data_IF_358517393413
#
_entry.id   IF_358517393413
#
_cell.length_a   1.000
_cell.length_b   1.000
_cell.length_c   1.000
_cell.angle_alpha   90.00
_cell.angle_beta   90.00
_cell.angle_gamma   90.00
#
_symmetry.space_group_name_H-M   'P 1'
#
loop_
_entity.id
_entity.type
_entity.pdbx_description
1 polymer ?
#
# COMPACT_ATOMS: atom_id res chain seq x y z
N UNK A 1 -3.21 15.14 1.38
CA UNK A 1 -4.33 14.38 1.35
C UNK A 1 -3.53 13.01 -0.04
N UNK A 2 -3.31 11.92 0.45
CA UNK A 2 -2.53 11.17 -0.92
C UNK A 2 -3.16 10.28 -0.59
N UNK A 3 -3.16 8.98 -2.00
CA UNK A 3 -4.19 8.05 -1.94
C UNK A 3 -3.35 6.23 -2.34
N UNK A 4 -3.61 5.83 -2.01
CA UNK A 4 -2.65 4.57 -2.05
C UNK A 4 -3.50 3.05 -2.76
N UNK A 5 -3.39 2.85 -3.85
CA UNK A 5 -4.06 1.79 -4.71
C UNK A 5 -3.36 0.03 -3.72
N UNK A 6 -4.12 -0.83 -3.42
CA UNK A 6 -3.89 -2.17 -3.26
C UNK A 6 -5.07 -3.19 -4.08
N UNK A 7 -4.41 -3.67 -4.91
CA UNK A 7 -5.41 -4.34 -5.57
C UNK A 7 -5.56 -6.20 -5.49
N UNK A 8 -6.39 -6.75 -5.55
CA UNK A 8 -6.66 -8.47 -5.15
C UNK A 8 -7.35 -8.94 -6.67
N UNK A 9 -6.90 -10.11 -7.59
CA UNK A 9 -7.03 -10.98 -8.20
C UNK A 9 -8.06 -12.14 -8.15
N UNK A 10 -9.24 -12.25 -8.46
CA UNK A 10 -9.76 -13.36 -8.91
C UNK A 10 -9.39 -14.37 -10.15
N UNK A 11 -9.12 -15.46 -10.05
CA UNK A 11 -9.64 -16.77 -11.19
C UNK A 11 -9.76 -17.62 -10.41
N UNK A 12 -10.75 -17.98 -11.68
CA UNK A 12 -11.58 -18.82 -11.13
C UNK A 12 -11.14 -20.43 -10.41
N UNK A 13 -9.98 -20.59 -10.49
CA UNK A 13 -9.64 -22.08 -9.89
C UNK A 13 -8.49 -22.02 -9.17
N UNK A 14 -8.39 -21.39 -8.24
CA UNK A 14 -7.29 -20.99 -7.29
C UNK A 14 -8.32 -20.27 -6.48
N UNK A 15 -8.53 -21.04 -5.15
CA UNK A 15 -9.40 -19.60 -4.17
C UNK A 15 -8.51 -19.02 -3.31
N UNK A 16 -6.97 -18.69 -3.80
CA UNK A 16 -5.52 -18.43 -2.96
C UNK A 16 -4.95 -16.95 -3.62
N UNK A 17 -5.24 -16.61 -4.55
CA UNK A 17 -4.45 -15.82 -5.60
C UNK A 17 -4.88 -14.39 -5.99
N UNK A 18 -5.17 -14.01 -4.62
CA UNK A 18 -5.04 -12.39 -3.89
C UNK A 18 -4.23 -11.59 -4.36
N UNK A 19 -3.69 -10.37 -5.11
CA UNK A 19 -2.39 -10.30 -6.11
C UNK A 19 -2.08 -8.64 -5.19
N UNK A 20 -1.44 -7.99 -4.70
CA UNK A 20 -0.84 -6.61 -4.82
C UNK A 20 -0.26 -6.05 -5.46
N UNK A 21 -0.49 -5.26 -6.61
CA UNK A 21 0.78 -4.33 -6.86
C UNK A 21 1.25 -3.51 -6.41
N UNK A 22 2.34 -3.36 -6.42
CA UNK A 22 3.29 -2.81 -6.37
C UNK A 22 4.56 -1.98 -7.75
N UNK A 23 4.40 -0.85 -7.37
CA UNK A 23 5.29 -0.16 -8.32
C UNK A 23 6.61 0.19 -7.88
N UNK A 24 7.87 -0.14 -8.74
CA UNK A 24 8.99 0.57 -8.36
C UNK A 24 9.81 2.13 -8.91
N UNK A 25 9.08 3.17 -8.20
CA UNK A 25 9.26 4.10 -8.23
C UNK A 25 11.06 4.59 -9.25
N UNK A 26 10.72 5.33 -10.76
CA UNK A 26 11.75 5.50 -11.67
C UNK A 26 12.44 6.84 -10.78
N UNK A 27 11.70 7.88 -10.73
CA UNK A 27 12.62 9.06 -9.96
C UNK A 27 11.69 9.44 -8.59
N UNK A 28 12.49 9.73 -8.25
CA UNK A 28 12.08 10.86 -6.86
C UNK A 28 11.31 12.01 -6.87
N UNK A 29 10.11 12.24 -6.37
CA UNK A 29 9.46 13.21 -6.67
C UNK A 29 9.44 13.41 -5.13
N UNK A 30 10.27 14.86 -4.38
CA UNK A 30 10.61 15.72 -3.82
C UNK A 30 9.27 16.17 -2.90
N UNK A 31 8.12 16.44 -3.49
CA UNK A 31 7.04 16.49 -3.27
C UNK A 31 5.62 15.48 -2.44
N UNK A 32 6.37 14.14 -3.55
CA UNK A 32 5.58 13.02 -2.81
C UNK A 32 6.99 12.27 -1.63
N UNK A 33 8.11 12.81 -1.47
CA UNK A 33 9.15 12.58 -0.72
C UNK A 33 9.21 10.83 -0.94
N UNK A 34 9.44 10.42 -2.35
CA UNK A 34 9.27 8.86 -2.64
C UNK A 34 10.79 8.68 -3.29
N UNK A 35 11.47 8.24 -2.63
CA UNK A 35 13.38 7.75 -3.00
C UNK A 35 13.20 7.31 -4.38
N UNK A 36 14.07 7.64 -5.24
CA UNK A 36 13.91 6.55 -6.62
C UNK A 36 14.72 5.12 -5.96
N UNK A 37 13.68 4.23 -6.31
CA UNK A 37 14.08 2.97 -6.23
C UNK A 37 13.14 2.42 -5.11
N UNK A 38 12.09 2.92 -4.69
CA UNK A 38 11.31 2.50 -3.15
C UNK A 38 10.32 2.14 -4.19
N UNK A 39 9.82 0.84 -3.32
CA UNK A 39 8.54 0.39 -3.60
C UNK A 39 7.51 0.93 -3.04
N UNK A 40 6.11 1.51 -4.04
CA UNK A 40 4.98 2.06 -2.92
C UNK A 40 3.75 1.65 -3.79
N UNK A 41 2.88 1.79 -3.31
CA UNK A 41 1.55 1.52 -4.38
C UNK A 41 1.31 2.76 -5.44
N UNK A 42 0.47 2.59 -6.47
CA UNK A 42 -0.03 4.03 -7.38
C UNK A 42 -0.63 4.82 -6.64
N UNK A 43 0.06 6.05 -6.68
CA UNK A 43 -1.06 7.19 -6.16
C UNK A 43 0.22 8.17 -6.14
N UNK A 44 -0.51 9.57 -6.05
CA UNK A 44 0.10 10.57 -5.70
C UNK A 44 -0.48 11.33 -4.87
N UNK A 45 -0.68 12.85 -5.16
CA UNK A 45 -0.72 14.06 -4.28
C UNK A 45 -2.44 14.63 -4.84
N UNK A 46 -3.39 14.72 -3.96
CA UNK A 46 -4.87 15.45 -4.65
C UNK A 46 -4.02 16.66 -5.07
N UNK A 47 -4.42 16.73 -6.37
CA UNK A 47 -4.64 17.81 -7.62
C UNK A 47 -6.19 18.79 -6.88
N UNK A 48 -6.14 19.95 -7.35
CA UNK A 48 -7.34 20.77 -7.21
C UNK A 48 -8.71 20.04 -8.07
N UNK A 49 -8.27 19.57 -9.09
CA UNK A 49 -9.43 19.01 -9.94
C UNK A 49 -10.04 17.93 -9.49
N UNK A 50 -9.06 16.81 -8.65
CA UNK A 50 -9.48 15.64 -8.08
C UNK A 50 -11.22 15.98 -7.71
N UNK A 51 -12.08 14.96 -7.54
CA UNK A 51 -13.08 15.51 -6.70
C UNK A 51 -13.30 14.90 -5.15
N UNK A 52 -12.64 14.25 -4.91
CA UNK A 52 -12.31 13.11 -3.84
C UNK A 52 -11.27 12.32 -3.87
N UNK A 53 -10.63 11.72 -3.27
CA UNK A 53 -9.51 10.87 -2.74
C UNK A 53 -9.33 9.86 -3.42
N UNK A 54 -10.54 9.28 -3.74
CA UNK A 54 -11.11 8.04 -4.84
C UNK A 54 -10.51 8.42 -6.32
N UNK A 55 -11.01 9.99 -6.52
CA UNK A 55 -10.53 10.41 -7.94
C UNK A 55 -9.18 10.47 -8.05
N UNK A 56 -8.27 11.10 -7.08
CA UNK A 56 -6.64 10.94 -6.76
C UNK A 56 -6.23 10.15 -6.99
N UNK A 57 -6.81 8.57 -6.50
CA UNK A 57 -6.22 7.38 -6.55
C UNK A 57 -6.44 6.72 -7.61
N UNK A 58 -6.88 6.76 -8.73
CA UNK A 58 -7.73 6.31 -9.41
C UNK A 58 -7.06 7.47 -11.23
N UNK A 59 -6.73 8.76 -11.11
CA UNK A 59 -5.86 9.70 -12.23
C UNK A 59 -4.95 9.00 -11.99
N UNK A 60 -4.12 8.79 -10.61
CA UNK A 60 -2.87 8.60 -10.39
C UNK A 60 -2.18 7.03 -10.73
N UNK A 61 -3.22 6.12 -10.51
CA UNK A 61 -3.25 4.88 -10.70
C UNK A 61 -2.79 4.56 -12.64
N UNK A 62 -4.06 5.43 -13.51
CA UNK A 62 -3.70 5.93 -14.88
C UNK A 62 -2.55 6.08 -15.27
N UNK A 63 -1.73 7.32 -14.29
CA UNK A 63 -0.89 8.16 -14.86
C UNK A 63 0.08 7.01 -14.82
N UNK A 64 0.25 6.52 -13.69
CA UNK A 64 1.13 5.45 -13.22
C UNK A 64 1.37 3.72 -13.95
N UNK A 65 0.37 3.30 -14.08
CA UNK A 65 0.47 2.05 -14.50
C UNK A 65 -0.27 1.82 -15.86
N UNK A 66 -1.12 3.04 -15.91
CA UNK A 66 -2.30 3.04 -17.08
C UNK A 66 -3.62 1.96 -16.84
N UNK A 67 -4.10 2.45 -15.58
CA UNK A 67 -4.84 1.40 -14.94
C UNK A 67 -6.21 2.17 -14.96
N UNK A 68 -6.94 1.91 -16.05
CA UNK A 68 -7.96 2.52 -16.25
C UNK A 68 -9.19 2.79 -15.36
N UNK A 69 -10.10 3.74 -15.13
CA UNK A 69 -11.28 3.50 -13.97
C UNK A 69 -12.85 3.42 -13.76
N UNK A 70 -12.40 2.03 -15.63
CA UNK A 70 -13.46 0.86 -15.60
C UNK A 70 -12.69 -0.42 -15.81
N UNK A 71 -11.80 -0.75 -15.19
CA UNK A 71 -11.03 -1.77 -15.15
C UNK A 71 -10.54 -2.32 -13.47
N UNK A 72 -10.97 -1.28 -12.92
CA UNK A 72 -10.93 -1.39 -11.53
C UNK A 72 -12.55 -1.00 -10.68
N UNK A 73 -12.99 -1.70 -9.60
CA UNK A 73 -13.57 -2.03 -8.98
C UNK A 73 -13.43 -1.10 -7.64
N UNK A 74 -14.04 0.01 -7.25
CA UNK A 74 -13.17 0.53 -5.64
C UNK A 74 -14.26 0.41 -4.44
N UNK A 75 -13.62 -0.79 -3.67
CA UNK A 75 -14.45 -1.41 -2.69
C UNK A 75 -14.30 -0.16 -1.32
N UNK A 76 -12.82 0.26 -0.66
CA UNK A 76 -13.28 1.17 0.18
C UNK A 76 -12.34 2.08 0.37
N UNK A 77 -12.28 3.17 1.15
CA UNK A 77 -11.35 4.05 2.06
C UNK A 77 -10.84 3.46 2.79
N UNK A 78 -9.80 3.41 3.29
CA UNK A 78 -9.16 2.50 4.69
C UNK A 78 -8.66 3.95 5.51
N UNK A 79 -8.51 3.38 6.60
CA UNK A 79 -8.42 4.38 8.11
C UNK A 79 -7.01 5.42 7.34
N UNK A 80 -7.34 6.49 7.60
CA UNK A 80 -5.75 7.35 7.13
C UNK A 80 -4.62 7.05 7.58
N UNK A 81 -3.75 7.04 6.91
CA UNK A 81 -2.31 7.38 7.80
C UNK A 81 -1.71 9.07 8.13
N UNK A 82 -1.25 9.41 9.45
CA UNK A 82 -0.64 10.35 9.32
C UNK A 82 1.03 9.99 8.81
N UNK A 83 1.70 10.37 8.02
CA UNK A 83 2.97 9.97 7.85
C UNK A 83 4.25 11.04 8.23
N UNK A 84 3.62 12.53 8.50
CA UNK A 84 4.42 13.31 9.22
C UNK A 84 3.40 14.46 9.60
N UNK A 85 3.51 15.60 10.46
CA UNK A 85 2.57 16.53 11.07
C UNK A 85 1.82 17.19 9.74
N UNK A 86 2.17 17.19 8.12
CA UNK A 86 1.22 18.05 7.05
C UNK A 86 1.06 16.90 6.40
N UNK A 87 1.50 15.55 6.21
CA UNK A 87 0.90 14.61 5.27
C UNK A 87 -0.38 13.70 5.87
N UNK A 88 -1.05 13.45 5.62
CA UNK A 88 -2.04 12.42 5.36
C UNK A 88 -2.36 11.94 4.30
N UNK A 89 -2.09 10.59 4.19
CA UNK A 89 -2.58 9.32 2.92
C UNK A 89 -3.59 8.40 3.62
N UNK A 90 -4.68 8.52 2.28
CA UNK A 90 -6.15 7.87 2.41
C UNK A 90 -5.62 7.00 1.61
N UNK A 91 -6.02 5.65 1.71
CA UNK A 91 -5.58 4.36 1.13
C UNK A 91 -7.02 3.79 0.34
N UNK A 92 -6.68 3.83 -0.45
CA UNK A 92 -8.22 2.97 -1.45
C UNK A 92 -8.07 1.95 -2.10
N UNK A 93 -8.81 0.92 -1.74
CA UNK A 93 -8.61 -0.62 -2.06
C UNK A 93 -9.51 -0.92 -3.25
N UNK A 94 -9.44 -1.63 -3.75
CA UNK A 94 -10.48 -2.22 -4.75
C UNK A 94 -9.93 -3.56 -5.95
N UNK A 95 -10.87 -4.16 -6.69
CA UNK A 95 -10.55 -5.13 -7.23
C UNK A 95 -10.31 -4.82 -9.00
N UNK A 96 -8.97 -5.22 -9.22
CA UNK A 96 -8.52 -4.73 -10.96
C UNK A 96 -9.22 -6.38 -11.56
N UNK A 97 -9.69 -5.86 -12.70
CA UNK A 97 -9.99 -6.68 -13.97
C UNK A 97 -8.74 -7.35 -14.26
N UNK A 98 -9.17 -8.93 -14.80
CA UNK A 98 -8.49 -9.88 -14.78
C UNK A 98 -7.33 -9.69 -15.63
N UNK A 99 -8.49 -8.66 -17.06
CA UNK A 99 -7.56 -8.57 -18.43
C UNK A 99 -6.73 -7.06 -18.20
N UNK A 100 -6.38 -6.47 -17.30
CA UNK A 100 -5.79 -5.30 -16.52
C UNK A 100 -3.85 -5.83 -16.98
N UNK A 101 -3.36 -5.12 -18.01
CA UNK A 101 -2.07 -4.91 -18.03
C UNK A 101 -1.32 -3.65 -18.00
N UNK A 102 -0.36 -3.87 -17.16
CA UNK A 102 -0.15 -2.78 -16.76
C UNK A 102 1.13 -1.90 -17.72
N UNK A 103 0.78 -0.88 -17.91
CA UNK A 103 1.47 -0.15 -18.75
C UNK A 103 2.14 1.44 -17.69
N UNK A 104 3.64 0.69 -16.95
CA UNK A 104 4.31 1.35 -16.67
C UNK A 104 4.81 3.05 -17.31
N UNK A 105 4.53 3.86 -16.84
CA UNK A 105 4.75 5.04 -16.90
C UNK A 105 6.50 5.56 -17.10
N UNK A 106 7.62 5.45 -17.88
CA UNK A 106 8.88 5.15 -17.67
C UNK A 106 9.49 6.46 -17.10
N UNK A 107 8.51 7.65 -16.78
CA UNK A 107 9.19 8.66 -16.20
C UNK A 107 8.47 9.01 -14.54
N UNK A 108 8.34 7.48 -14.05
CA UNK A 108 7.92 7.75 -12.87
C UNK A 108 7.95 6.27 -12.29
N UNK A 109 7.54 5.02 -13.51
CA UNK A 109 7.82 4.19 -12.69
C UNK A 109 8.68 2.74 -13.37
N UNK A 110 9.32 2.63 -13.06
CA UNK A 110 10.83 1.73 -13.10
C UNK A 110 10.21 -0.11 -13.53
N UNK A 111 9.35 0.03 -12.92
CA UNK A 111 8.75 -1.55 -12.51
C UNK A 111 7.71 -2.05 -12.18
N UNK A 112 7.00 -2.47 -12.44
CA UNK A 112 5.88 -3.18 -11.95
C UNK A 112 5.61 -4.52 -11.56
N UNK A 113 4.88 -5.10 -10.44
CA UNK A 113 5.44 -6.23 -10.16
C UNK A 113 4.18 -6.58 -9.10
N UNK A 114 3.65 -7.83 -9.00
CA UNK A 114 3.07 -8.61 -8.00
C UNK A 114 3.26 -9.15 -6.88
N UNK A 115 2.54 -9.41 -5.55
CA UNK A 115 3.07 -10.18 -4.87
C UNK A 115 1.50 -10.73 -4.24
N UNK A 116 1.63 -12.27 -3.66
CA UNK A 116 1.12 -13.00 -3.29
C UNK A 116 0.72 -11.82 -2.46
N UNK A 117 -0.92 -11.50 -1.91
CA UNK A 117 -0.84 -11.19 -0.68
C UNK A 117 -0.98 -11.61 0.55
N UNK A 118 -0.60 -13.10 0.68
CA UNK A 118 -0.68 -14.42 2.09
C UNK A 118 0.85 -13.83 2.08
N UNK A 119 2.01 -13.64 1.28
CA UNK A 119 3.43 -13.33 1.58
C UNK A 119 3.57 -12.65 2.65
N UNK A 120 2.49 -11.60 2.61
CA UNK A 120 2.73 -10.21 3.66
C UNK A 120 2.28 -10.83 5.43
N UNK A 121 1.19 -12.16 5.27
CA UNK A 121 1.40 -12.83 6.59
C UNK A 121 2.07 -14.29 7.32
N UNK A 122 2.58 -14.50 5.60
CA UNK A 122 3.68 -15.85 5.72
C UNK A 122 4.71 -15.21 5.14
N UNK A 123 5.69 -14.20 4.90
CA UNK A 123 7.21 -14.23 4.30
C UNK A 123 8.16 -15.29 4.53
N UNK A 124 8.67 -15.49 3.31
CA UNK A 124 10.17 -16.21 3.39
C UNK A 124 11.21 -15.33 3.67
N UNK A 125 10.81 -14.31 3.46
CA UNK A 125 12.12 -13.42 4.53
C UNK A 125 11.91 -11.91 4.46
N UNK A 126 11.75 -11.95 5.87
CA UNK A 126 11.13 -10.69 7.04
C UNK A 126 12.53 -10.56 8.11
N UNK A 127 12.24 -8.77 7.93
CA UNK A 127 12.98 -8.30 9.41
C UNK A 127 11.73 -7.00 10.21
N UNK A 128 11.72 -6.84 11.27
CA UNK A 128 10.94 -5.73 12.08
C UNK A 128 12.00 -4.91 12.58
N UNK A 129 11.72 -3.96 13.10
CA UNK A 129 12.69 -3.11 13.65
C UNK A 129 11.05 -1.87 14.69
N UNK A 130 11.61 -1.57 15.92
CA UNK A 130 11.29 -0.70 16.72
C UNK A 130 11.82 0.71 15.89
N UNK A 131 10.99 1.81 15.76
CA UNK A 131 11.23 2.92 15.69
C UNK A 131 10.53 4.04 16.31
N UNK A 132 10.97 4.97 16.60
CA UNK A 132 10.12 6.38 16.75
C UNK A 132 10.51 7.65 15.50
N UNK A 133 8.89 7.89 15.57
CA UNK A 133 9.07 8.95 14.76
C UNK A 133 7.68 9.59 15.23
N UNK A 134 8.15 11.49 15.22
CA UNK A 134 7.34 12.29 15.81
C UNK A 134 6.82 11.92 17.22
N UNK A 135 7.78 11.64 17.57
CA UNK A 135 7.05 10.55 19.11
C UNK A 135 5.98 10.12 19.39
N UNK A 136 5.85 8.79 18.48
CA UNK A 136 5.41 7.98 18.39
C UNK A 136 6.09 6.66 17.77
N UNK A 137 6.38 5.78 18.75
CA UNK A 137 6.91 4.14 18.35
C UNK A 137 5.43 3.34 17.29
N UNK A 138 6.67 2.81 16.49
CA UNK A 138 5.71 2.23 15.29
C UNK A 138 6.61 0.77 14.81
N UNK A 139 6.02 -0.07 14.66
CA UNK A 139 7.25 -1.05 13.69
C UNK A 139 7.65 -0.94 12.90
N UNK A 140 8.85 -1.02 12.02
CA UNK A 140 9.01 -0.75 10.87
C UNK A 140 9.04 -2.11 10.13
N UNK A 141 8.17 -2.96 9.40
CA UNK A 141 8.25 -4.11 8.92
C UNK A 141 9.38 -3.99 7.42
N UNK A 142 10.06 -4.86 6.91
CA UNK A 142 10.66 -5.10 6.12
C UNK A 142 10.73 -6.76 5.79
N UNK A 143 9.93 -6.56 4.00
CA UNK A 143 10.10 -7.94 3.55
C UNK A 143 10.66 -8.13 2.18
N UNK A 144 11.37 -9.17 2.02
CA UNK A 144 12.18 -9.36 0.56
C UNK A 144 11.20 -10.35 0.50
N UNK A 145 10.91 -9.59 -1.21
CA UNK A 145 10.18 -11.07 -2.12
C UNK A 145 10.72 -11.03 -3.17
N UNK A 146 11.28 -12.55 -3.76
CA UNK A 146 11.92 -12.66 -4.95
C UNK A 146 10.40 -13.18 -6.09
N UNK A 147 10.00 -12.39 -6.97
CA UNK A 147 9.61 -13.07 -7.85
C UNK A 147 10.15 -14.26 -8.31
N UNK A 148 9.00 -15.48 -8.34
CA UNK A 148 9.41 -16.37 -8.81
C UNK A 148 9.78 -16.56 -10.63
N UNK A 149 8.93 -15.79 -11.30
CA UNK A 149 8.90 -15.84 -12.57
C UNK A 149 10.14 -15.68 -13.63
N UNK A 150 10.54 -14.16 -12.63
CA UNK A 150 11.60 -13.50 -13.72
C UNK A 150 13.31 -13.63 -12.41
N UNK A 151 12.89 -14.14 -11.19
CA UNK A 151 13.77 -14.52 -10.24
C UNK A 151 14.12 -12.82 -9.46
N UNK A 152 13.81 -11.89 -9.67
CA UNK A 152 14.17 -10.63 -9.44
C UNK A 152 13.25 -10.14 -7.93
N UNK A 153 14.26 -9.73 -7.28
CA UNK A 153 14.06 -9.60 -5.46
C UNK A 153 13.68 -7.68 -5.47
N UNK A 154 12.57 -7.55 -5.06
CA UNK A 154 12.06 -6.30 -4.14
C UNK A 154 12.07 -6.87 -3.36
N UNK A 155 12.10 -5.46 -2.47
CA UNK A 155 12.05 -5.03 -0.74
C UNK A 155 10.77 -4.09 -0.65
N UNK A 156 9.99 -4.55 0.23
CA UNK A 156 9.05 -4.06 0.10
C UNK A 156 9.14 -3.42 1.71
N UNK A 157 8.57 -2.12 2.06
CA UNK A 157 9.16 -1.39 3.82
C UNK A 157 8.19 -0.66 3.97
N UNK A 158 8.59 -0.28 5.33
CA UNK A 158 7.75 1.22 6.22
C UNK A 158 6.71 1.19 5.50
N UNK A 159 5.56 2.14 4.64
CA UNK A 159 3.94 2.59 5.03
C UNK A 159 3.40 1.37 3.98
N UNK A 160 4.24 1.16 2.86
CA UNK A 160 3.66 0.06 1.85
C UNK A 160 3.56 -1.18 2.48
N UNK A 161 4.27 -1.56 3.21
CA UNK A 161 4.59 -2.95 4.17
C UNK A 161 3.66 -3.02 4.87
N UNK A 162 3.65 -1.87 5.60
CA UNK A 162 2.41 -1.63 6.82
C UNK A 162 1.05 -2.03 6.21
N UNK A 163 0.66 -1.26 5.23
CA UNK A 163 -0.77 -1.01 4.36
C UNK A 163 -0.74 -2.41 3.73
N UNK A 164 0.20 -3.15 3.04
CA UNK A 164 0.22 -4.62 2.48
C UNK A 164 -0.52 -5.59 3.53
N UNK A 165 0.56 -5.54 4.75
CA UNK A 165 0.05 -6.42 6.13
C UNK A 165 -1.23 -5.93 6.67
N UNK A 166 -1.78 -4.66 6.75
CA UNK A 166 -3.22 -4.95 7.10
C UNK A 166 -4.15 -5.23 6.01
N UNK A 167 -3.80 -5.06 4.68
CA UNK A 167 -5.54 -5.34 4.02
C UNK A 167 -4.99 -6.95 4.03
N UNK A 168 -3.81 -7.64 4.21
CA UNK A 168 -3.55 -9.18 4.26
C UNK A 168 -4.55 -9.61 5.58
N UNK A 169 -4.52 -8.46 6.87
CA UNK A 169 -5.16 -9.29 8.15
C UNK A 169 -6.64 -8.74 7.96
N UNK A 170 -7.03 -7.93 7.24
CA UNK A 170 -8.85 -7.52 7.10
C UNK A 170 -9.35 -8.82 6.18
N UNK A 171 -8.41 -9.57 4.83
CA UNK A 171 -9.26 -10.32 4.39
C UNK A 171 -9.20 -11.73 4.66
N UNK A 172 -7.86 -12.08 5.26
CA UNK A 172 -7.83 -13.93 6.15
C UNK A 172 -7.64 -13.70 7.59
N UNK A 173 -7.77 -12.64 8.29
CA UNK A 173 -8.31 -12.28 9.67
C UNK A 173 -7.38 -13.46 10.65
N UNK A 174 -6.51 -13.96 10.02
CA UNK A 174 -5.30 -14.56 10.22
C UNK A 174 -3.73 -14.43 10.68
N UNK A 175 -3.26 -14.43 12.11
CA UNK A 175 -2.07 -14.13 13.08
C UNK A 175 -0.62 -13.98 12.04
N UNK A 176 -0.23 -13.48 11.73
CA UNK A 176 1.65 -13.85 11.35
C UNK A 176 2.00 -14.08 12.62
N UNK A 177 3.46 -14.72 12.05
CA UNK A 177 4.57 -15.37 12.51
C UNK A 177 4.79 -14.66 13.43
N UNK A 178 4.88 -12.76 13.32
CA UNK A 178 5.75 -12.11 14.13
C UNK A 178 4.66 -11.20 14.61
N UNK A 179 5.24 -9.79 15.05
CA UNK A 179 4.73 -8.86 15.66
C UNK A 179 3.75 -7.89 15.43
N UNK A 180 2.86 -7.27 15.19
CA UNK A 180 2.00 -6.79 14.53
C UNK A 180 1.28 -5.38 15.40
N UNK A 181 1.34 -3.97 15.15
CA UNK A 181 0.73 -3.49 15.74
C UNK A 181 -0.69 -2.94 15.92
N UNK A 182 -1.71 -4.13 14.85
CA UNK A 182 -2.75 -4.27 15.20
C UNK A 182 -3.32 -5.28 16.10
N UNK A 183 -4.61 -4.35 16.70
CA UNK A 183 -5.65 -5.81 17.39
C UNK A 183 -6.38 -6.18 16.35
N UNK A 184 -6.06 -7.42 16.22
CA UNK A 184 -6.63 -8.87 15.07
C UNK A 184 -8.02 -8.77 15.83
N UNK A 185 -8.21 -8.36 17.19
CA UNK A 185 -10.16 -9.05 17.65
C UNK A 185 -10.63 -7.61 16.51
N UNK A 186 -9.81 -6.54 16.52
CA UNK A 186 -10.74 -4.89 16.02
C UNK A 186 -9.65 -4.56 15.41
N UNK A 187 -9.55 -5.13 14.07
CA UNK A 187 -8.62 -4.46 13.36
C UNK A 187 -8.77 -2.82 12.65
N UNK A 188 -9.96 -2.83 12.55
CA UNK A 188 -10.41 -1.33 12.15
C UNK A 188 -10.35 -0.38 13.47
N UNK A 189 -11.46 -0.61 14.28
CA UNK A 189 -10.93 0.63 15.60
C UNK A 189 -9.53 0.78 16.08
N UNK A 190 -8.75 -0.47 16.46
CA UNK A 190 -7.63 0.02 16.36
C UNK A 190 -6.71 0.72 15.64
N UNK A 191 -6.88 0.79 14.19
CA UNK A 191 -6.35 1.59 13.21
C UNK A 191 -6.98 3.19 13.74
N UNK A 192 -8.27 3.34 13.95
CA UNK A 192 -8.89 4.76 13.77
C UNK A 192 -8.40 5.15 15.04
N UNK A 193 -8.14 4.17 16.49
CA UNK A 193 -7.85 4.79 17.97
C UNK A 193 -6.33 5.35 17.57
N UNK A 194 -5.57 4.72 16.76
CA UNK A 194 -4.35 4.68 16.59
C UNK A 194 -4.52 5.98 15.86
N UNK A 195 -4.94 6.41 14.75
CA UNK A 195 -5.01 7.52 14.01
C UNK A 195 -5.71 8.56 14.68
N UNK A 196 -6.38 8.76 15.29
CA UNK A 196 -6.76 9.67 16.15
C UNK A 196 -5.70 10.20 17.46
N UNK A 197 -5.46 9.47 17.86
CA UNK A 197 -4.16 9.72 18.93
C UNK A 197 -3.27 10.36 18.30
N UNK A 198 -2.42 9.64 16.75
CA UNK A 198 -1.25 10.46 16.44
C UNK A 198 -2.00 12.12 15.71
N UNK A 199 -3.35 12.41 15.70
CA UNK A 199 -3.81 13.15 15.00
C UNK A 199 -4.07 14.37 15.84
N UNK A 200 -4.38 14.19 17.25
CA UNK A 200 -4.51 14.90 18.01
C UNK A 200 -3.10 15.06 18.87
N UNK A 201 -2.25 14.35 18.89
CA UNK A 201 -0.62 15.10 19.28
C UNK A 201 -0.26 15.56 18.26
N UNK A 202 -0.25 15.31 17.32
CA UNK A 202 0.59 16.29 16.12
C UNK A 202 0.02 17.87 15.91
N UNK A 203 -1.38 17.85 16.06
CA UNK A 203 -1.75 19.56 16.29
C UNK A 203 -1.41 19.79 17.50
N UNK A 204 -0.66 19.57 18.49
CA UNK A 204 0.24 20.32 19.58
C UNK A 204 1.77 20.32 19.33
#
# INVERSE_FOLDING_TARGET
MRVRWIPARESPTETNLLRTVAALSASGDPQLRRSPGEVCFPGGKRDPTDKDDIDTALREAQEEVGLRPQQVEVISRLVPYLFDKDTLVTPVVGFIDHNFQAQPNPDEVKDVFLVPLDYFLYPKVHSQKYITHSGHGFIFHCFEYTNPEDGVTYLIRGMTAKLALLVALIIWGEKPNFEIEFNLDDVIASCEKSFLHKYATSQL
#
